data_IF_402047766156
#
_entry.id   IF_402047766156
#
_cell.length_a   1.000
_cell.length_b   1.000
_cell.length_c   1.000
_cell.angle_alpha   90.00
_cell.angle_beta   90.00
_cell.angle_gamma   90.00
#
_symmetry.space_group_name_H-M   'P 1'
#
loop_
_entity.id
_entity.type
_entity.pdbx_description
1 polymer ?
#
# COMPACT_ATOMS: atom_id res chain seq x y z
N UNK A 1 16.10 18.18 -18.10
CA UNK A 1 14.59 17.70 -18.15
C UNK A 1 14.27 17.43 -16.80
N UNK A 2 13.42 18.57 -16.75
CA UNK A 2 12.63 18.23 -14.97
C UNK A 2 11.83 17.22 -14.98
N UNK A 3 12.03 16.44 -13.83
CA UNK A 3 11.68 15.21 -13.58
C UNK A 3 9.62 15.46 -13.45
N UNK A 4 9.38 16.51 -13.12
CA UNK A 4 8.11 17.16 -13.38
C UNK A 4 7.50 17.27 -14.79
N UNK A 5 8.33 17.24 -15.55
CA UNK A 5 8.07 17.29 -17.20
C UNK A 5 7.24 15.48 -17.60
N UNK A 6 8.08 15.17 -17.02
CA UNK A 6 7.97 12.80 -17.33
C UNK A 6 6.88 12.67 -16.80
N UNK A 7 6.19 11.80 -17.37
CA UNK A 7 5.44 10.52 -17.29
C UNK A 7 5.60 9.60 -15.78
N UNK A 8 4.44 9.41 -15.26
CA UNK A 8 4.73 8.88 -13.86
C UNK A 8 5.86 7.48 -14.25
N UNK A 9 5.69 6.56 -15.14
CA UNK A 9 6.61 6.04 -15.98
C UNK A 9 7.90 5.68 -16.18
N UNK A 10 8.35 7.17 -16.84
CA UNK A 10 9.43 7.77 -17.13
C UNK A 10 9.96 8.15 -15.56
N UNK A 11 9.26 8.73 -14.58
CA UNK A 11 9.39 9.37 -13.41
C UNK A 11 10.13 8.01 -12.24
N UNK A 12 9.49 6.99 -12.59
CA UNK A 12 9.57 5.79 -11.71
C UNK A 12 11.17 5.26 -12.11
N UNK A 13 11.30 5.54 -13.12
CA UNK A 13 12.73 4.91 -13.90
C UNK A 13 13.88 5.94 -13.63
N UNK A 14 13.67 7.49 -13.51
CA UNK A 14 15.09 8.18 -13.53
C UNK A 14 14.76 8.76 -12.36
N UNK A 15 13.59 9.35 -11.40
CA UNK A 15 13.96 10.00 -10.00
C UNK A 15 14.63 9.13 -9.01
N UNK A 16 15.92 9.80 -8.15
CA UNK A 16 16.37 9.19 -6.94
C UNK A 16 17.73 8.50 -7.80
N UNK A 17 18.10 8.78 -9.15
CA UNK A 17 19.42 8.02 -9.50
C UNK A 17 20.70 9.24 -9.53
N UNK A 18 21.64 8.93 -9.12
CA UNK A 18 23.30 9.49 -9.06
C UNK A 18 23.06 10.16 -10.80
N UNK A 19 23.31 11.28 -11.25
CA UNK A 19 23.89 12.38 -12.26
C UNK A 19 24.81 13.17 -12.39
N UNK A 20 25.34 12.85 -11.56
CA UNK A 20 27.27 13.41 -11.75
C UNK A 20 27.62 12.83 -12.99
N UNK A 21 28.61 13.55 -13.46
CA UNK A 21 29.81 12.50 -14.41
C UNK A 21 30.73 11.78 -13.33
N UNK A 22 30.77 10.20 -14.01
CA UNK A 22 31.76 9.29 -13.64
C UNK A 22 30.96 8.98 -12.24
N UNK A 23 29.56 9.03 -11.56
CA UNK A 23 28.75 8.39 -10.69
C UNK A 23 28.20 7.62 -11.23
N UNK A 24 27.95 5.84 -10.23
CA UNK A 24 27.54 4.59 -10.91
C UNK A 24 25.93 4.78 -11.35
N UNK A 25 25.54 4.59 -12.38
CA UNK A 25 24.60 4.72 -12.74
C UNK A 25 23.15 3.94 -12.13
N UNK A 26 23.49 2.94 -11.07
CA UNK A 26 22.44 2.62 -9.95
C UNK A 26 23.05 3.25 -8.93
N UNK A 27 21.90 3.71 -7.84
CA UNK A 27 21.74 4.41 -6.29
C UNK A 27 22.82 2.53 -5.60
N UNK A 28 24.55 3.48 -5.15
CA UNK A 28 24.57 2.65 -4.09
C UNK A 28 23.81 2.02 -3.18
N UNK A 29 24.29 0.87 -2.59
CA UNK A 29 24.28 0.13 -1.11
C UNK A 29 25.02 0.65 -0.62
N UNK A 30 24.82 1.53 0.19
CA UNK A 30 25.43 2.08 1.81
C UNK A 30 24.93 1.78 3.05
N UNK A 31 25.66 0.34 3.21
CA UNK A 31 25.36 -0.13 5.08
C UNK A 31 26.08 0.34 6.04
N UNK A 32 25.80 1.63 6.22
CA UNK A 32 25.94 2.40 7.41
C UNK A 32 25.27 2.70 8.44
N UNK A 33 25.61 2.63 9.58
CA UNK A 33 25.21 3.12 10.91
C UNK A 33 25.50 4.50 10.94
N UNK A 34 27.09 5.54 10.85
CA UNK A 34 27.48 6.23 11.25
C UNK A 34 28.74 6.62 10.40
N UNK A 35 28.55 8.05 10.47
CA UNK A 35 29.52 8.52 9.20
C UNK A 35 30.74 9.34 10.24
N UNK A 36 31.94 9.39 8.87
CA UNK A 36 33.05 10.54 9.51
C UNK A 36 32.53 11.85 9.89
N UNK A 37 32.99 12.66 10.71
CA UNK A 37 32.39 13.74 11.39
C UNK A 37 32.70 14.97 10.40
N UNK A 38 31.95 16.01 10.04
CA UNK A 38 32.16 17.11 9.14
C UNK A 38 31.68 16.78 7.95
N UNK A 39 30.52 16.12 7.66
CA UNK A 39 29.25 16.11 6.93
C UNK A 39 28.13 16.27 7.07
N UNK A 40 27.08 16.19 6.05
CA UNK A 40 25.78 16.24 6.07
C UNK A 40 25.06 14.99 6.90
N UNK A 41 25.60 13.79 6.48
CA UNK A 41 25.45 12.95 7.52
C UNK A 41 25.95 12.46 8.41
N UNK A 42 25.19 12.12 9.82
CA UNK A 42 26.15 11.64 11.17
C UNK A 42 25.59 10.53 11.64
N UNK A 43 24.49 10.14 11.78
CA UNK A 43 23.92 8.96 11.94
C UNK A 43 22.37 8.63 11.67
N UNK A 44 22.55 7.56 10.78
CA UNK A 44 21.85 7.03 9.77
C UNK A 44 20.19 6.72 10.53
N UNK A 45 20.06 6.43 11.72
CA UNK A 45 18.65 6.44 12.30
C UNK A 45 18.05 8.22 12.56
N UNK A 46 19.28 9.11 12.25
CA UNK A 46 18.43 10.23 12.49
C UNK A 46 18.65 11.27 11.28
N UNK A 47 20.02 11.08 10.06
CA UNK A 47 19.51 11.69 9.17
C UNK A 47 19.49 10.92 7.98
N UNK A 48 19.11 9.81 7.70
CA UNK A 48 19.14 8.47 6.53
C UNK A 48 20.72 8.06 6.44
N UNK A 49 20.37 7.84 5.44
CA UNK A 49 21.50 7.28 4.19
C UNK A 49 21.27 7.46 2.96
N UNK A 50 22.14 7.96 2.18
CA UNK A 50 22.01 8.07 1.10
C UNK A 50 21.73 7.04 -0.07
N UNK A 51 21.41 5.73 0.39
CA UNK A 51 20.09 4.91 -0.39
C UNK A 51 18.53 4.93 0.26
N UNK A 52 18.26 5.71 1.15
CA UNK A 52 16.99 6.27 1.80
C UNK A 52 16.68 7.32 0.79
N UNK A 53 17.67 8.06 0.96
CA UNK A 53 17.68 9.32 0.21
C UNK A 53 17.29 8.95 -1.21
N UNK A 54 17.58 8.27 -1.82
CA UNK A 54 17.25 7.75 -3.35
C UNK A 54 15.91 7.28 -3.42
N UNK A 55 15.51 6.11 -2.78
CA UNK A 55 14.09 5.78 -2.03
C UNK A 55 13.45 7.03 -2.10
N UNK A 56 13.18 7.58 -1.09
CA UNK A 56 12.31 8.58 -0.63
C UNK A 56 12.10 10.03 -1.95
N UNK A 57 13.25 10.40 -2.79
CA UNK A 57 13.14 10.59 -3.56
C UNK A 57 12.60 10.04 -4.30
N UNK A 58 12.86 9.40 -4.79
CA UNK A 58 11.80 8.53 -6.59
C UNK A 58 10.03 8.48 -5.76
N UNK A 59 10.25 7.72 -4.82
CA UNK A 59 8.60 8.04 -4.21
C UNK A 59 7.66 9.62 -4.49
N UNK A 60 8.68 10.43 -3.46
CA UNK A 60 8.24 11.89 -3.50
C UNK A 60 8.05 12.13 -5.23
N UNK A 61 9.12 12.02 -5.64
CA UNK A 61 8.50 12.64 -7.37
C UNK A 61 7.71 11.84 -8.04
N UNK A 62 6.75 10.69 -7.59
CA UNK A 62 5.74 10.42 -7.62
C UNK A 62 4.47 10.46 -7.40
N UNK A 63 4.88 11.03 -5.96
CA UNK A 63 3.50 11.05 -5.55
C UNK A 63 3.30 12.61 -5.29
N UNK A 64 3.88 13.22 -5.77
CA UNK A 64 4.31 15.01 -5.26
C UNK A 64 4.02 15.21 -4.11
N UNK A 65 5.34 14.88 -3.43
CA UNK A 65 5.76 14.86 -2.08
C UNK A 65 6.53 15.02 -1.36
N UNK A 66 6.92 15.10 -0.07
CA UNK A 66 7.80 15.10 0.82
C UNK A 66 7.65 13.43 1.31
N UNK A 67 8.54 12.01 0.77
CA UNK A 67 8.87 11.36 1.25
C UNK A 67 9.42 10.53 2.32
N UNK A 68 9.12 9.59 3.53
CA UNK A 68 9.72 9.01 4.48
C UNK A 68 10.07 7.58 4.54
N UNK A 69 10.81 7.25 4.72
CA UNK A 69 11.09 5.53 4.66
C UNK A 69 10.95 4.93 5.98
N UNK A 70 10.26 3.84 5.96
CA UNK A 70 9.74 3.19 7.55
C UNK A 70 10.25 1.73 7.35
N UNK A 71 10.85 0.70 8.71
CA UNK A 71 10.95 -0.82 8.28
C UNK A 71 10.14 -1.33 7.71
N UNK A 72 8.48 -1.37 7.92
CA UNK A 72 7.23 -1.65 7.51
C UNK A 72 5.89 -0.82 6.98
N UNK A 73 5.37 -1.28 6.76
CA UNK A 73 4.06 -0.49 6.04
C UNK A 73 3.56 -0.37 7.75
N UNK A 74 3.29 -0.91 8.20
CA UNK A 74 2.55 -0.80 9.59
C UNK A 74 3.39 0.14 10.51
N UNK A 75 4.63 0.42 10.32
CA UNK A 75 5.33 1.28 11.38
C UNK A 75 4.58 2.80 9.93
N UNK A 76 4.32 3.47 9.55
CA UNK A 76 4.36 4.21 8.99
C UNK A 76 2.51 4.03 9.48
N UNK A 77 1.85 3.69 9.40
CA UNK A 77 0.49 3.97 10.00
C UNK A 77 0.81 4.31 11.71
N UNK A 78 1.53 3.58 12.35
CA UNK A 78 2.09 4.29 13.89
C UNK A 78 2.82 5.37 14.21
N UNK A 79 3.22 5.78 12.85
CA UNK A 79 4.26 7.32 13.01
C UNK A 79 2.81 8.43 12.53
N UNK A 80 1.91 7.76 12.06
CA UNK A 80 0.86 8.89 11.18
C UNK A 80 0.42 8.86 13.27
N UNK A 81 -0.24 7.86 13.20
CA UNK A 81 -1.04 8.10 14.39
C UNK A 81 -0.68 8.58 15.54
N UNK A 82 0.69 8.38 15.76
CA UNK A 82 1.93 9.56 16.86
C UNK A 82 1.83 10.64 16.83
N UNK A 83 1.08 11.25 15.66
CA UNK A 83 1.38 12.60 15.07
C UNK A 83 -0.33 13.20 15.87
N UNK A 84 -1.30 12.18 16.67
CA UNK A 84 -2.53 12.82 17.01
C UNK A 84 -2.62 12.90 17.89
N UNK A 85 -2.79 13.87 18.73
CA UNK A 85 -3.58 14.34 19.72
C UNK A 85 -4.41 13.56 20.59
N UNK A 86 -4.31 13.04 22.10
CA UNK A 86 -4.97 12.62 23.07
C UNK A 86 -6.68 12.95 22.62
N UNK A 87 -7.50 12.01 22.50
CA UNK A 87 -8.48 11.99 22.56
C UNK A 87 -9.07 12.55 21.13
N UNK A 88 -8.01 12.51 19.89
CA UNK A 88 -8.30 13.01 18.61
C UNK A 88 -9.40 11.69 18.32
N UNK A 89 -10.49 12.03 16.76
CA UNK A 89 -10.78 10.81 16.03
C UNK A 89 -10.42 10.67 14.91
N UNK A 90 -10.59 9.34 14.96
CA UNK A 90 -10.31 9.02 13.65
C UNK A 90 -11.60 8.17 12.70
N UNK A 91 -11.72 8.64 11.46
CA UNK A 91 -12.39 7.71 10.50
C UNK A 91 -12.42 6.82 10.30
N UNK A 92 -12.30 6.09 9.92
CA UNK A 92 -11.62 4.32 9.03
C UNK A 92 -12.66 3.80 8.51
N UNK A 93 -12.26 3.62 7.03
CA UNK A 93 -13.29 2.04 6.57
C UNK A 93 -13.73 0.97 7.48
N UNK A 94 -14.51 0.17 7.91
CA UNK A 94 -15.04 -0.85 8.39
C UNK A 94 -14.43 -2.25 7.62
N UNK A 95 -13.94 -2.05 6.47
CA UNK A 95 -12.95 -2.90 5.29
C UNK A 95 -11.91 -2.13 5.19
N UNK A 96 -10.86 -2.30 5.55
CA UNK A 96 -9.60 -2.07 5.44
C UNK A 96 -8.12 -3.09 6.13
N UNK A 97 -7.20 -2.94 5.91
CA UNK A 97 -5.79 -3.40 6.03
C UNK A 97 -5.86 -3.92 7.92
N UNK A 98 -6.75 -5.00 8.59
CA UNK A 98 -6.38 -4.90 9.68
C UNK A 98 -5.37 -4.86 10.77
N UNK A 99 -3.97 -4.58 9.75
CA UNK A 99 -2.87 -4.36 10.94
C UNK A 99 -3.25 -2.90 11.22
N UNK A 100 -3.96 -1.86 10.68
CA UNK A 100 -3.74 -0.47 10.95
C UNK A 100 -5.26 -0.64 11.49
N UNK A 101 -6.23 -1.29 11.69
CA UNK A 101 -7.29 -1.47 12.55
C UNK A 101 -7.31 -1.69 13.65
N UNK A 102 -6.09 -2.83 13.86
CA UNK A 102 -6.20 -3.69 15.05
C UNK A 102 -5.11 -2.27 15.49
N UNK A 103 -4.05 -1.34 15.16
CA UNK A 103 -3.08 -0.25 15.93
C UNK A 103 -4.41 0.77 16.17
N UNK A 104 -5.65 0.76 15.92
CA UNK A 104 -6.05 2.04 15.71
C UNK A 104 -7.00 1.43 17.46
N UNK A 105 -7.73 0.24 17.09
CA UNK A 105 -8.53 -0.39 18.29
C UNK A 105 -7.60 -0.18 19.53
N UNK A 106 -6.43 -0.66 19.38
CA UNK A 106 -5.23 -0.67 20.57
C UNK A 106 -5.51 0.62 21.41
N UNK A 107 -5.14 1.77 20.71
CA UNK A 107 -5.25 3.12 20.84
C UNK A 107 -6.57 3.70 21.33
N UNK A 108 -7.36 3.23 20.81
CA UNK A 108 -9.06 3.42 21.66
C UNK A 108 -9.03 2.51 22.89
N UNK A 109 -8.28 1.36 22.71
CA UNK A 109 -9.06 0.52 24.03
C UNK A 109 -8.08 1.62 25.22
N UNK A 110 -7.18 2.02 25.24
CA UNK A 110 -5.97 2.81 25.53
C UNK A 110 -6.70 4.18 26.04
N UNK A 111 -7.54 4.29 25.74
CA UNK A 111 -8.72 5.87 26.15
C UNK A 111 -7.48 6.69 25.31
N UNK A 112 -6.59 6.29 24.00
CA UNK A 112 -5.87 7.80 23.38
C UNK A 112 -6.52 8.15 22.35
N UNK A 113 -7.24 7.93 21.61
CA UNK A 113 -8.00 7.72 20.37
C UNK A 113 -9.37 7.30 20.36
N UNK A 114 -10.27 7.87 19.94
CA UNK A 114 -11.69 7.95 19.23
C UNK A 114 -11.87 7.00 17.92
N UNK A 115 -12.60 5.95 17.54
CA UNK A 115 -12.16 5.74 15.92
C UNK A 115 -13.41 5.60 15.58
N UNK A 116 -14.14 5.67 14.88
CA UNK A 116 -15.57 6.27 13.61
C UNK A 116 -15.19 5.15 12.45
N UNK A 117 -16.15 4.10 12.76
CA UNK A 117 -15.66 3.16 11.27
C UNK A 117 -17.12 3.39 10.35
N UNK A 118 -16.65 4.00 9.51
CA UNK A 118 -17.74 3.92 7.92
C UNK A 118 -17.51 2.85 6.97
N UNK A 119 -18.90 2.28 6.56
CA UNK A 119 -19.09 1.61 5.31
C UNK A 119 -18.39 2.55 3.72
N UNK A 120 -17.54 1.80 3.34
CA UNK A 120 -17.06 2.14 2.09
C UNK A 120 -18.13 2.91 1.26
N UNK A 121 -18.92 2.55 0.66
CA UNK A 121 -20.60 2.68 0.73
C UNK A 121 -21.23 4.20 0.73
N UNK A 122 -20.77 4.13 2.58
CA UNK A 122 -21.82 5.45 2.93
C UNK A 122 -21.26 6.69 2.20
N UNK A 123 -21.12 7.28 1.47
CA UNK A 123 -21.18 8.46 1.24
C UNK A 123 -21.17 9.65 1.86
N UNK A 124 -22.35 10.09 3.10
CA UNK A 124 -22.80 10.83 3.71
C UNK A 124 -21.80 10.79 4.73
N UNK A 125 -21.67 9.45 5.19
CA UNK A 125 -20.49 9.07 6.28
C UNK A 125 -19.40 9.77 6.69
N UNK A 126 -18.94 9.50 5.39
CA UNK A 126 -17.61 9.96 4.65
C UNK A 126 -17.20 11.51 4.31
N UNK A 127 -18.37 12.24 4.23
CA UNK A 127 -18.34 13.36 4.12
C UNK A 127 -18.72 14.48 5.32
N UNK A 128 -19.58 13.53 6.15
CA UNK A 128 -19.44 14.05 7.67
C UNK A 128 -18.42 13.93 8.73
N UNK A 129 -17.69 12.61 8.57
CA UNK A 129 -16.30 12.73 9.03
C UNK A 129 -15.21 13.62 8.70
N UNK A 130 -15.48 13.62 7.35
CA UNK A 130 -13.95 14.90 6.41
C UNK A 130 -14.41 16.23 7.55
N UNK A 131 -15.71 16.60 8.41
CA UNK A 131 -16.35 17.76 8.30
C UNK A 131 -15.99 17.88 9.92
N UNK A 132 -15.88 16.70 10.14
CA UNK A 132 -16.04 16.62 12.29
C UNK A 132 -14.99 15.88 12.73
N UNK A 133 -14.30 14.62 12.10
CA UNK A 133 -13.68 13.78 12.82
C UNK A 133 -11.69 14.91 12.79
N UNK A 134 -10.54 14.63 12.93
CA UNK A 134 -9.53 14.97 13.26
C UNK A 134 -8.90 14.79 12.38
N UNK A 135 -9.63 12.81 12.06
CA UNK A 135 -8.82 12.46 11.11
C UNK A 135 -9.58 11.48 9.64
N UNK A 136 -9.50 11.87 8.57
CA UNK A 136 -10.31 10.96 7.56
C UNK A 136 -8.91 9.76 7.23
N UNK A 137 -9.47 8.41 7.59
CA UNK A 137 -8.22 7.52 6.94
C UNK A 137 -8.46 6.39 5.85
N UNK A 138 -8.71 6.86 4.66
CA UNK A 138 -8.89 6.40 3.44
C UNK A 138 -8.03 5.17 3.02
N UNK A 139 -8.54 4.19 2.66
CA UNK A 139 -8.00 2.98 1.86
C UNK A 139 -8.70 2.82 0.55
N UNK A 140 -8.72 3.14 -0.54
CA UNK A 140 -9.14 2.71 -2.02
C UNK A 140 -8.02 2.18 -3.00
N UNK A 141 -8.45 0.73 -3.55
CA UNK A 141 -9.27 0.17 -2.91
C UNK A 141 -8.98 -0.50 -1.62
N UNK A 142 -10.25 -1.18 -1.00
CA UNK A 142 -10.17 -1.32 0.32
C UNK A 142 -9.79 -2.85 0.39
N UNK A 143 -9.19 -3.67 1.36
CA UNK A 143 -8.56 -4.63 1.85
C UNK A 143 -9.80 -5.57 2.88
N UNK A 144 -10.27 -6.74 2.46
CA UNK A 144 -10.07 -7.69 1.15
C UNK A 144 -11.32 -6.88 0.12
N UNK A 145 -12.14 -6.43 0.35
CA UNK A 145 -13.46 -6.33 -0.34
C UNK A 145 -13.67 -5.06 -1.86
N UNK A 146 -12.27 -4.58 -1.55
CA UNK A 146 -11.83 -3.95 -2.70
C UNK A 146 -12.85 -2.87 -3.39
N UNK A 147 -13.57 -2.32 -2.33
CA UNK A 147 -14.34 -1.44 -2.70
C UNK A 147 -14.06 0.25 -2.89
N UNK A 148 -13.78 0.95 -3.82
CA UNK A 148 -13.38 2.15 -4.05
C UNK A 148 -14.19 3.69 -3.09
N UNK A 149 -13.51 4.60 -2.56
CA UNK A 149 -13.78 5.06 -1.86
C UNK A 149 -13.32 6.98 -2.47
N UNK A 150 -14.19 7.38 -2.99
CA UNK A 150 -14.15 8.81 -3.52
C UNK A 150 -13.01 9.82 -2.40
N UNK A 151 -11.83 9.74 -2.71
CA UNK A 151 -10.71 10.94 -2.31
C UNK A 151 -11.21 12.57 -1.98
N UNK A 152 -11.64 12.80 -3.24
CA UNK A 152 -11.43 14.33 -3.76
C UNK A 152 -12.72 14.68 -2.88
N UNK A 153 -13.47 14.42 -2.74
CA UNK A 153 -14.76 15.37 -2.20
C UNK A 153 -14.30 15.57 -0.58
N UNK A 154 -13.55 14.83 0.17
CA UNK A 154 -13.62 14.56 1.75
C UNK A 154 -11.96 15.44 1.71
N UNK A 155 -11.36 16.04 1.21
CA UNK A 155 -10.38 16.75 0.97
C UNK A 155 -10.50 18.15 1.33
N UNK A 156 -9.93 19.32 1.70
CA UNK A 156 -10.43 20.68 1.91
C UNK A 156 -10.94 20.87 3.38
N UNK A 157 -11.46 20.09 3.73
CA UNK A 157 -12.32 19.64 5.42
C UNK A 157 -11.39 20.43 6.32
N UNK A 158 -12.02 20.10 7.47
CA UNK A 158 -11.82 20.27 8.79
C UNK A 158 -10.51 18.84 9.09
N UNK A 159 -11.29 17.91 8.44
CA UNK A 159 -9.87 16.33 8.83
C UNK A 159 -8.84 16.20 8.01
N UNK A 160 -7.28 15.76 8.62
CA UNK A 160 -6.72 15.78 7.71
C UNK A 160 -7.06 14.35 7.19
N UNK A 161 -6.75 14.44 5.52
CA UNK A 161 -6.94 13.22 5.13
C UNK A 161 -5.49 12.42 4.91
N UNK A 162 -5.57 10.96 4.94
CA UNK A 162 -4.74 10.27 5.27
C UNK A 162 -4.94 9.27 4.38
N UNK A 163 -3.79 8.79 2.86
CA UNK A 163 -4.73 7.57 2.11
C UNK A 163 -3.67 6.84 2.28
N UNK A 164 -3.83 5.31 2.34
CA UNK A 164 -3.30 4.50 2.00
C UNK A 164 -3.50 3.63 1.07
N UNK A 165 -2.39 4.29 -0.15
CA UNK A 165 -1.87 4.06 -1.54
C UNK A 165 -1.32 3.06 -1.98
N UNK A 166 -1.40 1.81 -0.97
CA UNK A 166 -0.75 0.72 -1.16
C UNK A 166 -1.66 0.01 -2.43
N UNK A 167 -2.38 -0.57 -2.46
CA UNK A 167 -3.09 -1.38 -4.18
C UNK A 167 -3.12 -0.79 -5.05
N UNK A 168 -3.37 0.77 -4.76
CA UNK A 168 -3.25 1.50 -6.10
C UNK A 168 -2.04 2.13 -6.58
N UNK A 169 -0.87 2.15 -6.17
CA UNK A 169 0.63 2.44 -6.38
C UNK A 169 0.48 3.83 -6.68
N UNK A 170 1.09 4.81 -6.80
CA UNK A 170 1.58 5.75 -7.41
C UNK A 170 0.86 5.96 -8.90
N UNK A 171 1.19 5.08 -9.68
CA UNK A 171 0.95 4.64 -10.96
C UNK A 171 -0.40 4.86 -11.24
N UNK A 172 -1.19 4.20 -10.81
CA UNK A 172 -3.08 4.04 -10.40
C UNK A 172 -3.59 5.17 -9.63
N UNK A 173 -2.85 5.67 -8.74
CA UNK A 173 -3.85 7.18 -8.18
C UNK A 173 -2.39 7.78 -7.24
N UNK A 174 -2.73 9.15 -7.54
CA UNK A 174 -2.18 10.05 -6.79
C UNK A 174 -2.98 10.74 -5.73
N UNK A 175 -2.81 10.46 -4.47
CA UNK A 175 -3.95 11.05 -3.42
C UNK A 175 -3.36 12.59 -3.51
N UNK A 176 -2.13 12.86 -3.22
CA UNK A 176 -1.76 14.55 -2.96
C UNK A 176 -2.31 15.10 -3.83
N UNK A 177 -2.15 14.68 -5.39
CA UNK A 177 -3.07 15.30 -6.25
C UNK A 177 -4.54 15.53 -6.05
N UNK A 178 -5.19 14.75 -5.62
CA UNK A 178 -6.57 15.27 -4.86
C UNK A 178 -6.70 15.89 -4.16
N UNK A 179 -5.84 16.34 -3.08
CA UNK A 179 -6.02 17.03 -2.16
C UNK A 179 -5.28 16.30 -0.70
N UNK A 180 -5.17 14.93 -0.76
CA UNK A 180 -5.09 14.22 0.39
C UNK A 180 -3.45 15.26 0.96
N UNK A 181 -3.33 15.00 2.77
CA UNK A 181 -2.72 15.35 3.69
C UNK A 181 -1.47 14.26 3.59
N UNK A 182 -1.35 13.33 3.48
CA UNK A 182 -0.44 12.14 3.66
C UNK A 182 -1.31 10.82 3.00
N UNK A 183 -0.07 10.41 2.51
CA UNK A 183 -0.11 9.61 1.31
C UNK A 183 0.85 8.10 2.14
N UNK A 184 0.48 7.23 2.49
CA UNK A 184 0.89 5.77 3.06
C UNK A 184 1.38 4.55 2.20
N UNK A 185 1.98 4.32 2.17
CA UNK A 185 2.61 2.83 1.73
C UNK A 185 2.89 1.91 2.29
N UNK A 186 2.54 0.58 1.88
CA UNK A 186 2.99 -0.33 2.62
C UNK A 186 4.34 -0.91 0.53
N UNK A 187 5.72 -0.47 1.05
CA UNK A 187 5.94 -1.22 0.16
C UNK A 187 6.86 -2.33 -0.15
N UNK A 188 6.62 -3.11 0.81
CA UNK A 188 6.86 -4.38 0.89
C UNK A 188 5.83 -5.22 -0.67
N UNK A 189 4.67 -4.68 -1.09
CA UNK A 189 4.16 -5.03 -1.82
C UNK A 189 4.01 -4.96 -3.33
N UNK A 190 3.15 -4.30 -3.98
CA UNK A 190 3.89 -3.69 -5.58
C UNK A 190 4.80 -3.10 -5.53
N UNK A 191 5.05 -2.50 -5.31
CA UNK A 191 6.62 -1.29 -5.10
C UNK A 191 7.78 -2.13 -5.18
N UNK A 192 8.32 -3.18 -3.93
CA UNK A 192 8.96 -4.06 -4.05
C UNK A 192 8.64 -4.70 -4.75
N UNK A 193 7.67 -6.14 -5.20
CA UNK A 193 7.02 -6.51 -5.98
C UNK A 193 7.50 -8.18 -6.08
N UNK A 194 8.64 -8.36 -5.85
CA UNK A 194 9.26 -9.45 -5.16
C UNK A 194 9.41 -10.54 -3.98
N UNK A 195 8.10 -10.52 -2.84
CA UNK A 195 8.19 -11.14 -2.08
C UNK A 195 9.03 -11.04 -1.06
N UNK A 196 10.36 -10.25 -0.93
CA UNK A 196 11.48 -10.39 -0.36
C UNK A 196 11.84 -8.80 0.12
N UNK A 197 11.05 -7.84 0.89
CA UNK A 197 11.51 -7.52 1.82
C UNK A 197 10.09 -7.03 2.73
N UNK A 198 10.43 -6.52 3.88
CA UNK A 198 9.78 -5.08 4.32
C UNK A 198 9.65 -3.80 4.73
N UNK A 199 8.87 -3.11 4.17
CA UNK A 199 9.09 -1.58 4.11
C UNK A 199 7.70 -0.82 3.92
N UNK A 200 8.14 0.59 4.63
CA UNK A 200 6.94 1.28 4.27
C UNK A 200 7.26 2.90 4.14
N UNK A 201 6.22 3.37 3.47
CA UNK A 201 6.93 5.14 2.87
C UNK A 201 5.93 5.41 3.48
N UNK A 202 5.70 7.05 3.94
CA UNK A 202 4.88 8.19 4.06
C UNK A 202 5.25 9.47 2.90
N UNK A 203 4.48 9.88 2.05
CA UNK A 203 4.71 10.84 1.40
C UNK A 203 3.38 11.98 2.02
N UNK A 204 3.97 13.09 2.44
CA UNK A 204 3.39 14.12 2.95
C UNK A 204 3.69 15.54 2.15
N UNK A 205 2.51 16.47 1.76
CA UNK A 205 2.32 17.47 1.11
C UNK A 205 2.98 18.71 1.60
N UNK A 206 2.97 18.70 2.87
CA UNK A 206 3.29 19.63 4.01
C UNK A 206 5.06 19.51 4.37
N UNK A 207 5.61 20.24 4.34
CA UNK A 207 7.30 20.10 4.50
C UNK A 207 7.09 19.80 6.34
N UNK A 208 6.44 20.53 7.18
CA UNK A 208 6.56 20.46 8.46
C UNK A 208 5.89 19.21 9.24
N UNK A 209 4.83 18.51 8.43
CA UNK A 209 4.11 17.48 8.74
C UNK A 209 4.89 16.04 7.81
N UNK A 210 5.96 16.41 7.00
CA UNK A 210 7.18 15.78 6.44
C UNK A 210 7.73 15.36 7.65
N UNK A 211 8.55 16.19 8.32
CA UNK A 211 9.63 16.73 9.32
C UNK A 211 8.91 16.22 10.99
N UNK A 212 7.23 16.29 11.06
CA UNK A 212 7.06 15.68 12.34
C UNK A 212 7.05 14.12 11.91
N UNK A 213 6.77 13.45 10.93
CA UNK A 213 6.82 11.98 9.94
C UNK A 213 8.22 11.63 10.48
N UNK A 214 9.08 12.23 9.55
CA UNK A 214 10.46 11.77 9.36
C UNK A 214 10.95 11.85 11.39
N UNK A 215 10.78 12.80 12.06
CA UNK A 215 11.36 12.72 13.77
C UNK A 215 10.10 11.48 14.26
N UNK A 216 9.13 11.10 14.29
CA UNK A 216 8.13 10.09 14.41
C UNK A 216 9.10 8.79 14.21
N UNK A 217 9.62 8.33 13.45
CA UNK A 217 10.32 7.89 12.66
C UNK A 217 11.89 7.51 13.41
N UNK A 218 12.12 8.62 13.96
CA UNK A 218 13.81 8.63 14.51
C UNK A 218 13.37 8.59 16.08
N UNK A 219 11.70 8.78 16.25
CA UNK A 219 12.14 8.50 17.83
C UNK A 219 11.72 7.16 18.30
N UNK A 220 10.81 6.68 17.21
CA UNK A 220 9.83 5.37 17.55
C UNK A 220 11.06 4.07 17.37
N UNK A 221 12.28 4.44 16.37
CA UNK A 221 13.31 3.63 15.72
C UNK A 221 13.13 2.77 14.79
N UNK A 222 11.92 2.98 14.07
CA UNK A 222 11.01 2.59 13.37
C UNK A 222 11.99 2.56 11.43
N UNK A 223 13.22 2.52 11.51
CA UNK A 223 14.04 3.07 10.53
C UNK A 223 13.94 1.89 9.48
N UNK A 224 14.19 1.78 8.38
CA UNK A 224 14.25 0.54 7.12
C UNK A 224 15.91 0.36 7.10
N UNK A 225 16.25 -1.06 6.88
CA UNK A 225 17.68 -1.77 6.56
C UNK A 225 17.92 -0.96 5.21
N UNK A 226 19.10 -0.73 4.99
CA UNK A 226 19.71 -0.11 3.97
C UNK A 226 19.72 -1.16 2.70
N UNK A 227 19.13 -2.19 3.10
CA UNK A 227 19.17 -3.50 1.69
C UNK A 227 17.66 -3.36 1.39
N UNK A 228 16.69 -3.59 2.15
CA UNK A 228 15.30 -3.46 1.97
C UNK A 228 15.01 -2.08 0.98
N UNK A 229 15.23 -1.13 1.69
CA UNK A 229 15.35 0.38 0.81
C UNK A 229 15.64 0.13 -0.72
N UNK A 230 16.95 -0.49 -0.50
CA UNK A 230 17.71 -0.63 -2.51
C UNK A 230 16.88 -1.60 -2.91
N UNK A 231 16.36 -2.43 -2.48
CA UNK A 231 15.63 -3.49 -3.23
C UNK A 231 14.25 -3.10 -3.64
N UNK A 232 13.57 -1.78 -2.64
CA UNK A 232 12.18 -1.67 -2.73
C UNK A 232 12.68 -0.15 -4.08
N UNK A 233 13.25 0.23 -4.12
CA UNK A 233 14.02 1.05 -5.11
C UNK A 233 13.97 0.47 -6.49
N UNK A 234 14.69 -0.69 -6.63
CA UNK A 234 15.10 -1.73 -7.92
C UNK A 234 13.60 -2.10 -8.33
N UNK A 235 12.74 -2.48 -7.51
CA UNK A 235 11.38 -2.93 -7.78
C UNK A 235 10.68 -1.92 -8.05
N UNK A 236 10.79 -0.59 -7.40
CA UNK A 236 9.93 0.40 -8.64
C UNK A 236 10.60 0.73 -9.42
N UNK A 237 11.60 0.33 -10.05
CA UNK A 237 12.15 0.44 -11.54
C UNK A 237 11.17 -0.11 -12.64
N UNK A 238 10.78 -1.29 -12.37
CA UNK A 238 10.09 -2.25 -13.25
C UNK A 238 8.38 -2.40 -12.49
N UNK A 239 8.12 -1.30 -11.37
CA UNK A 239 6.79 -1.59 -11.52
C UNK A 239 5.76 -1.20 -12.79
N UNK A 240 6.35 0.05 -12.99
CA UNK A 240 5.03 0.05 -14.17
C UNK A 240 4.72 -0.94 -15.67
N UNK A 241 5.96 -1.54 -15.73
CA UNK A 241 5.62 -2.90 -16.73
C UNK A 241 5.29 -3.81 -15.82
N UNK A 242 5.22 -4.50 -14.82
CA UNK A 242 4.92 -5.11 -13.81
C UNK A 242 2.85 -4.86 -13.73
N UNK A 243 3.24 -3.50 -12.84
CA UNK A 243 1.63 -3.07 -12.81
C UNK A 243 0.64 -3.59 -13.69
N UNK A 244 1.44 -3.00 -15.08
CA UNK A 244 0.61 -3.01 -16.82
C UNK A 244 0.35 -4.59 -16.83
N UNK A 245 1.36 -5.52 -17.11
CA UNK A 245 0.78 -6.56 -17.36
C UNK A 245 0.03 -7.47 -15.89
N UNK A 246 0.19 -7.12 -15.05
CA UNK A 246 -0.97 -7.73 -13.74
C UNK A 246 -2.32 -7.47 -14.16
N UNK A 247 -1.98 -5.71 -14.40
CA UNK A 247 -3.49 -5.32 -14.35
C UNK A 247 -4.45 -5.82 -15.42
N UNK A 248 -4.02 -6.28 -16.66
CA UNK A 248 -4.42 -6.88 -18.03
C UNK A 248 -4.64 -7.99 -17.29
N UNK A 249 -3.88 -9.07 -17.33
CA UNK A 249 -4.18 -10.58 -16.41
C UNK A 249 -5.97 -10.50 -15.56
N UNK A 250 -5.46 -9.17 -14.32
CA UNK A 250 -6.56 -9.44 -13.26
C UNK A 250 -7.77 -9.02 -14.29
N UNK A 251 -7.89 -8.00 -15.11
CA UNK A 251 -9.17 -7.35 -16.10
C UNK A 251 -9.56 -8.85 -16.46
N UNK A 252 -8.81 -9.59 -17.65
CA UNK A 252 -9.28 -10.69 -17.82
C UNK A 252 -9.86 -11.71 -16.75
N UNK A 253 -8.90 -12.33 -15.99
CA UNK A 253 -9.50 -13.27 -15.06
C UNK A 253 -10.85 -12.44 -13.93
N UNK A 254 -10.84 -11.69 -13.80
CA UNK A 254 -12.13 -11.21 -13.31
C UNK A 254 -13.38 -11.53 -14.42
N UNK A 255 -13.50 -11.43 -15.23
CA UNK A 255 -14.54 -11.67 -16.04
C UNK A 255 -14.34 -12.80 -16.43
N UNK A 256 -13.87 -13.77 -16.47
CA UNK A 256 -14.03 -15.02 -16.68
C UNK A 256 -14.38 -15.62 -15.30
N UNK A 257 -14.13 -15.30 -14.21
CA UNK A 257 -14.59 -15.71 -12.80
C UNK A 257 -15.95 -14.91 -12.79
N UNK A 258 -16.44 -13.71 -12.95
CA UNK A 258 -17.71 -13.48 -13.47
C UNK A 258 -18.05 -14.50 -14.32
N UNK A 259 -18.04 -14.76 -15.23
CA UNK A 259 -19.01 -16.29 -15.97
C UNK A 259 -18.96 -17.40 -15.29
N UNK A 260 -18.40 -17.89 -14.39
CA UNK A 260 -17.96 -19.24 -13.42
C UNK A 260 -18.81 -19.77 -12.64
N UNK A 261 -19.67 -20.39 -12.52
CA UNK A 261 -21.34 -21.03 -12.08
C UNK A 261 -21.29 -20.79 -10.74
N UNK A 262 -19.82 -21.64 -9.90
CA UNK A 262 -19.02 -21.45 -8.55
C UNK A 262 -18.89 -20.17 -8.13
N UNK A 263 -19.10 -18.73 -8.46
CA UNK A 263 -18.33 -17.70 -8.32
C UNK A 263 -19.78 -17.24 -8.13
N UNK A 264 -20.23 -16.71 -6.74
CA UNK A 264 -21.33 -16.17 -6.73
C UNK A 264 -20.78 -14.62 -6.81
N UNK A 265 -20.09 -14.12 -6.47
CA UNK A 265 -19.61 -12.75 -6.68
C UNK A 265 -18.20 -12.24 -7.04
N UNK A 266 -17.69 -11.50 -8.20
CA UNK A 266 -16.70 -10.87 -8.48
C UNK A 266 -16.66 -9.31 -8.01
N UNK A 267 -14.97 -9.11 -7.03
CA UNK A 267 -15.15 -7.72 -6.78
C UNK A 267 -13.82 -6.90 -7.70
N UNK A 268 -13.76 -6.33 -8.84
CA UNK A 268 -12.72 -6.00 -9.44
C UNK A 268 -13.09 -4.12 -9.36
N UNK A 269 -12.09 -3.62 -8.76
CA UNK A 269 -12.55 -2.41 -9.29
C UNK A 269 -12.37 -1.70 -10.62
N UNK A 270 -12.09 -2.32 -11.72
CA UNK A 270 -11.92 -2.34 -13.20
C UNK A 270 -9.94 -1.37 -13.26
N UNK A 271 -9.23 -1.75 -12.49
CA UNK A 271 -7.87 -2.07 -12.26
C UNK A 271 -7.07 -2.65 -11.35
N UNK A 272 -5.84 -2.40 -11.69
CA UNK A 272 -4.97 -2.84 -9.99
C UNK A 272 -4.72 -4.42 -10.81
N UNK A 273 -3.99 -5.04 -9.23
CA UNK A 273 -3.94 -6.47 -9.50
C UNK A 273 -4.33 -7.42 -8.69
N UNK A 274 -5.96 -7.14 -8.08
CA UNK A 274 -6.23 -7.72 -6.74
C UNK A 274 -7.73 -8.07 -7.79
N UNK A 275 -8.01 -9.32 -7.50
CA UNK A 275 -9.55 -9.66 -7.43
C UNK A 275 -9.62 -9.99 -6.40
N UNK A 276 -11.41 -9.93 -5.91
CA UNK A 276 -11.59 -10.92 -4.69
C UNK A 276 -13.07 -11.12 -5.60
N UNK A 277 -13.32 -12.61 -5.14
CA UNK A 277 -14.65 -12.94 -5.30
C UNK A 277 -15.35 -14.01 -4.28
N UNK A 278 -16.32 -14.15 -4.46
CA UNK A 278 -16.77 -14.53 -3.34
C UNK A 278 -17.30 -16.15 -4.05
N UNK A 279 -17.31 -17.31 -2.81
CA UNK A 279 -17.89 -18.71 -3.38
C UNK A 279 -19.01 -18.87 -2.29
N UNK A 280 -19.69 -20.12 -2.37
CA UNK A 280 -21.08 -20.47 -1.81
C UNK A 280 -20.37 -20.27 -0.35
N UNK A 281 -19.48 -20.81 0.30
CA UNK A 281 -18.97 -20.72 1.69
C UNK A 281 -17.79 -21.13 1.83
N UNK A 282 -17.07 -21.00 3.27
CA UNK A 282 -16.18 -21.17 3.68
C UNK A 282 -15.23 -22.80 3.31
N UNK A 283 -15.61 -23.53 3.18
CA UNK A 283 -15.65 -24.76 2.81
C UNK A 283 -15.29 -24.91 1.01
N UNK A 284 -16.36 -24.38 0.59
CA UNK A 284 -15.57 -23.83 -1.13
C UNK A 284 -14.83 -23.18 -1.11
N UNK A 285 -14.35 -22.31 -0.17
CA UNK A 285 -13.11 -21.27 -0.55
C UNK A 285 -12.14 -22.24 0.12
N UNK A 286 -11.85 -22.92 0.86
CA UNK A 286 -11.30 -23.64 1.91
C UNK A 286 -10.31 -24.65 0.37
N UNK A 287 -11.50 -25.01 -0.07
CA UNK A 287 -11.29 -26.51 -1.19
C UNK A 287 -10.64 -25.88 -2.73
N UNK A 288 -11.05 -24.69 -2.94
CA UNK A 288 -10.33 -24.12 -4.22
C UNK A 288 -9.12 -24.00 -3.49
N UNK A 289 -8.75 -23.13 -2.76
CA UNK A 289 -7.45 -22.64 -1.88
C UNK A 289 -6.43 -24.14 -2.03
N UNK A 290 -7.10 -24.93 -1.64
CA UNK A 290 -5.96 -26.23 -1.80
C UNK A 290 -6.26 -27.03 -2.97
N UNK A 291 -6.87 -26.59 -4.16
CA UNK A 291 -6.29 -27.72 -4.92
C UNK A 291 -6.00 -26.66 -6.11
N UNK A 292 -5.25 -25.54 -5.93
CA UNK A 292 -4.43 -25.19 -6.57
C UNK A 292 -3.33 -25.01 -6.51
N UNK A 293 -2.43 -25.51 -7.97
CA UNK A 293 -1.41 -26.26 -8.08
C UNK A 293 -0.03 -24.90 -8.64
N UNK A 294 -0.90 -23.85 -9.10
CA UNK A 294 0.46 -23.04 -9.84
C UNK A 294 0.20 -21.44 -9.25
N UNK A 295 -1.16 -21.06 -8.69
CA UNK A 295 -0.96 -20.16 -8.07
C UNK A 295 -0.76 -20.51 -6.70
N UNK A 296 -0.68 -19.98 -5.59
CA UNK A 296 0.05 -20.03 -4.17
C UNK A 296 -0.93 -19.68 -3.22
N UNK A 297 -1.12 -20.48 -2.25
CA UNK A 297 -1.86 -20.47 -0.97
C UNK A 297 -1.31 -19.98 -0.28
N UNK A 298 -1.32 -18.32 0.12
CA UNK A 298 -0.12 -17.64 0.73
C UNK A 298 -0.57 -16.25 1.10
N UNK A 299 -0.12 -15.60 2.63
CA UNK A 299 -1.09 -14.29 2.70
C UNK A 299 -0.17 -13.10 1.62
N UNK A 300 -0.87 -12.05 2.12
CA UNK A 300 0.51 -10.99 1.08
C UNK A 300 -0.26 -10.71 -0.37
N UNK A 301 0.48 -9.77 -0.84
CA UNK A 301 -0.05 -9.72 -2.30
C UNK A 301 1.05 -8.70 -3.42
N UNK A 302 0.87 -8.64 -4.31
CA UNK A 302 1.71 -7.30 -5.16
C UNK A 302 3.06 -8.34 -5.61
N UNK A 303 3.64 -9.43 -5.71
CA UNK A 303 4.48 -9.98 -5.80
C UNK A 303 4.44 -10.11 -7.41
N UNK A 304 5.37 -10.89 -7.95
CA UNK A 304 5.46 -11.38 -9.54
C UNK A 304 4.62 -12.94 -9.50
N UNK A 305 4.61 -13.35 -8.32
CA UNK A 305 3.21 -14.98 -7.97
C UNK A 305 2.35 -14.00 -7.61
N UNK A 306 1.68 -15.11 -8.33
CA UNK A 306 0.24 -15.08 -7.74
C UNK A 306 -0.08 -15.81 -6.91
N UNK A 307 -0.92 -15.09 -5.58
CA UNK A 307 -1.25 -15.82 -4.28
C UNK A 307 -2.70 -15.64 -4.34
N UNK A 308 -3.32 -16.95 -3.45
CA UNK A 308 -4.66 -16.45 -3.15
C UNK A 308 -4.84 -17.13 -1.46
N UNK A 309 -5.88 -16.31 -1.35
CA UNK A 309 -6.41 -16.49 0.29
C UNK A 309 -7.68 -15.94 0.82
N UNK A 310 -8.30 -17.22 1.19
CA UNK A 310 -9.48 -17.20 2.07
C UNK A 310 -9.43 -15.99 2.74
N UNK A 311 -10.08 -14.59 3.38
CA UNK A 311 -10.04 -13.92 4.46
C UNK A 311 -10.83 -14.11 5.56
N UNK A 312 -11.31 -14.38 5.26
CA UNK A 312 -11.87 -14.94 7.07
C UNK A 312 -11.52 -15.89 8.21
N UNK A 313 -10.22 -15.94 7.66
CA UNK A 313 -9.54 -16.82 8.38
C UNK A 313 -8.92 -16.16 9.49
N UNK A 314 -8.66 -15.20 9.15
CA UNK A 314 -8.01 -13.99 10.27
C UNK A 314 -9.01 -13.02 11.18
N UNK A 315 -8.71 -13.38 12.33
CA UNK A 315 -9.51 -12.70 13.55
C UNK A 315 -10.19 -11.68 13.17
N UNK A 316 -9.15 -10.37 12.60
CA UNK A 316 -9.41 -9.22 12.07
C UNK A 316 -10.11 -8.99 10.77
N UNK A 317 -10.26 -10.02 10.34
CA UNK A 317 -11.11 -9.85 9.12
C UNK A 317 -11.91 -11.05 9.00
N UNK A 318 -12.78 -11.83 10.20
CA UNK A 318 -13.75 -12.94 10.80
C UNK A 318 -15.20 -11.96 10.40
N UNK A 319 -15.48 -10.95 9.85
CA UNK A 319 -16.69 -9.88 9.55
C UNK A 319 -16.91 -9.82 7.99
N UNK A 320 -16.10 -10.71 6.82
CA UNK A 320 -16.06 -10.52 5.97
C UNK A 320 -16.77 -11.46 5.13
N UNK A 321 -17.54 -11.51 4.31
CA UNK A 321 -18.26 -12.68 3.59
C UNK A 321 -17.22 -14.33 3.88
N UNK A 322 -17.77 -15.24 3.96
CA UNK A 322 -16.91 -16.63 4.91
C UNK A 322 -16.51 -17.30 3.55
N UNK A 323 -17.42 -17.13 2.29
CA UNK A 323 -16.03 -17.67 1.08
C UNK A 323 -15.74 -16.82 0.41
N UNK A 324 -15.15 -15.62 0.87
CA UNK A 324 -14.48 -14.48 -0.05
C UNK A 324 -12.81 -14.99 -0.04
N UNK A 325 -12.88 -14.92 -0.92
CA UNK A 325 -11.35 -15.24 -1.39
C UNK A 325 -10.78 -14.02 -2.29
N UNK A 326 -9.33 -13.37 -2.00
CA UNK A 326 -9.02 -12.79 -2.01
C UNK A 326 -7.45 -12.96 -3.07
N UNK A 327 -7.54 -12.67 -4.31
CA UNK A 327 -6.11 -13.04 -5.29
C UNK A 327 -5.69 -11.88 -5.91
N UNK A 328 -4.09 -11.82 -5.60
CA UNK A 328 -3.12 -11.12 -5.98
C UNK A 328 -2.80 -11.74 -7.44
N UNK A 329 -2.79 -11.19 -8.30
CA UNK A 329 -2.63 -11.34 -9.99
C UNK A 329 -0.95 -11.24 -10.02
N UNK A 330 -0.21 -12.45 -10.17
CA UNK A 330 0.99 -12.76 -10.47
C UNK A 330 1.32 -11.69 -12.30
N UNK A 331 3.06 -12.66 -12.77
CA UNK A 331 2.76 -12.47 -13.96
C UNK A 331 3.04 -13.64 -14.73
N UNK A 332 2.21 -14.42 -14.52
CA UNK A 332 2.68 -16.03 -14.86
C UNK A 332 1.29 -15.97 -16.09
N UNK A 333 1.37 -16.63 -17.29
CA UNK A 333 0.52 -16.85 -18.11
C UNK A 333 -0.82 -16.54 -18.11
N UNK A 334 -2.04 -15.83 -18.56
CA UNK A 334 -3.38 -15.86 -17.99
C UNK A 334 -3.74 -17.26 -18.61
N UNK A 335 -3.59 -17.71 -19.17
CA UNK A 335 -4.32 -19.12 -19.77
C UNK A 335 -3.56 -19.91 -18.62
N UNK A 336 -2.56 -20.10 -18.28
CA UNK A 336 -2.11 -21.26 -16.95
C UNK A 336 -2.95 -20.90 -15.55
N UNK A 337 -2.77 -19.47 -15.33
CA UNK A 337 -3.63 -19.03 -14.34
C UNK A 337 -5.34 -19.54 -14.47
N UNK A 338 -5.87 -19.12 -15.60
CA UNK A 338 -7.04 -19.65 -15.76
C UNK A 338 -7.50 -21.17 -15.66
N UNK A 339 -6.58 -21.81 -16.37
CA UNK A 339 -6.44 -23.21 -16.11
C UNK A 339 -6.49 -24.21 -14.83
N UNK A 340 -5.56 -23.33 -14.19
CA UNK A 340 -5.25 -23.44 -12.24
C UNK A 340 -6.80 -23.16 -11.43
N UNK A 341 -7.74 -22.19 -11.89
CA UNK A 341 -8.47 -21.63 -11.56
C UNK A 341 -9.89 -22.42 -11.61
N UNK A 342 -9.77 -22.72 -13.48
CA UNK A 342 -11.04 -23.74 -13.20
C UNK A 342 -11.07 -25.31 -12.81
N UNK A 343 -10.32 -25.69 -13.00
CA UNK A 343 -9.73 -27.12 -12.60
C UNK A 343 -9.93 -26.83 -11.03
N UNK A 344 -9.81 -26.04 -9.83
CA UNK A 344 -9.93 -25.93 -8.71
C UNK A 344 -11.41 -25.65 -8.19
N UNK A 345 -12.22 -24.51 -9.12
CA UNK A 345 -13.32 -24.52 -8.84
C UNK A 345 -14.67 -25.28 -9.36
N UNK A 346 -14.15 -26.75 -9.84
CA UNK A 346 -15.22 -27.68 -10.01
C UNK A 346 -16.02 -28.34 -8.98
#
# INVERSE_FOLDING_TARGET
MNLDDLSPRSRAIAAGRPDQPGEPLNTPLVATSTYVAGGGFKYARENGTPTWAALEEAIGALEGGRATAFASGIATAAAVIDLLDVGAEVAVPVYSYSGTRGLLDHAAGKGRLKVRRIDPADREGWLAAAREADVVWVESPTNPTLDLIDIAPLTGQRARVVVDNTFATPLGQQPLALGADIVVHSATKLIGGHSDLLLGLTVAADEGVAEELRDARTRNGATPGALEAWLALRGLRTLPVRLAEQSRTAALLAARLGEHPAVTKVRYPGQGTMIAFELADAAAADQLCAALRLIQHATSLGGVESLVERRAVWPGDAHVPAGLVRFSVGLEDPEDLWRDLAQALT
#
